data_IF_699983132876
#
_entry.id   IF_699983132876
#
_cell.length_a   1.000
_cell.length_b   1.000
_cell.length_c   1.000
_cell.angle_alpha   90.00
_cell.angle_beta   90.00
_cell.angle_gamma   90.00
#
_symmetry.space_group_name_H-M   'P 1'
#
loop_
_entity.id
_entity.type
_entity.pdbx_description
1 polymer ?
#
# COMPACT_ATOMS: atom_id res chain seq x y z
N UNK A 1 -52.73 -0.49 -5.94
CA UNK A 1 -51.22 -0.67 -6.01
C UNK A 1 -50.88 -0.89 -4.09
N UNK A 2 -50.01 -2.10 -3.62
CA UNK A 2 -49.94 -2.38 -2.65
C UNK A 2 -48.55 -1.81 -1.79
N UNK A 3 -48.83 -1.13 -0.89
CA UNK A 3 -48.07 0.09 0.07
C UNK A 3 -47.01 -1.16 0.86
N UNK A 4 -47.40 -2.35 0.60
CA UNK A 4 -46.23 -3.27 1.36
C UNK A 4 -45.37 -3.67 0.11
N UNK A 5 -45.49 -3.51 -1.14
CA UNK A 5 -44.45 -3.90 -2.33
C UNK A 5 -43.67 -2.61 -2.31
N UNK A 6 -44.15 -1.51 -2.11
CA UNK A 6 -43.27 -0.07 -2.34
C UNK A 6 -42.07 -0.02 -1.10
N UNK A 7 -42.90 -0.38 0.33
CA UNK A 7 -41.82 -0.61 1.08
C UNK A 7 -40.85 -1.67 1.19
N UNK A 8 -41.02 -2.56 0.69
CA UNK A 8 -40.36 -4.24 0.38
C UNK A 8 -39.16 -3.75 -0.79
N UNK A 9 -39.43 -3.29 -1.88
CA UNK A 9 -38.70 -2.34 -2.90
C UNK A 9 -37.63 -0.99 -2.03
N UNK A 10 -38.28 -0.38 -1.35
CA UNK A 10 -37.23 0.63 -0.50
C UNK A 10 -35.96 -0.35 0.50
N UNK A 11 -36.51 -1.10 0.38
CA UNK A 11 -35.92 -2.04 1.84
C UNK A 11 -34.63 -2.66 1.49
N UNK A 12 -34.70 -3.42 -0.04
CA UNK A 12 -33.77 -4.14 -0.82
C UNK A 12 -32.64 -3.46 -1.26
N UNK A 13 -33.21 -1.59 -1.94
CA UNK A 13 -32.19 -0.88 -2.35
C UNK A 13 -31.10 -0.54 -1.40
N UNK A 14 -31.52 -0.31 -0.15
CA UNK A 14 -30.76 -0.23 1.40
C UNK A 14 -29.67 -0.99 1.35
N UNK A 15 -29.70 -2.56 0.97
CA UNK A 15 -28.88 -3.23 1.31
C UNK A 15 -27.53 -3.12 0.83
N UNK A 16 -26.07 -3.07 1.09
CA UNK A 16 -24.87 -3.45 0.93
C UNK A 16 -24.11 -2.60 -0.37
N UNK A 17 -24.23 -1.59 -0.41
CA UNK A 17 -23.08 -0.73 -0.94
C UNK A 17 -21.93 -0.61 0.48
N UNK A 18 -21.13 -2.00 0.82
CA UNK A 18 -20.09 -1.83 1.38
C UNK A 18 -18.62 -1.47 0.39
N UNK A 19 -19.23 -0.10 0.12
CA UNK A 19 -17.65 0.70 -0.66
C UNK A 19 -16.31 -0.02 0.06
N UNK A 20 -15.89 -1.06 -0.49
CA UNK A 20 -14.25 -1.78 0.40
C UNK A 20 -13.68 -0.76 -0.26
N UNK A 21 -13.78 1.02 0.15
CA UNK A 21 -12.62 1.69 -0.17
C UNK A 21 -11.26 1.47 0.49
N UNK A 22 -10.52 1.16 -0.67
CA UNK A 22 -8.79 1.29 0.07
C UNK A 22 -8.53 2.26 1.37
N UNK A 23 -8.74 2.19 2.45
CA UNK A 23 -8.03 3.36 3.48
C UNK A 23 -6.72 4.10 3.07
N UNK A 24 -6.58 5.36 3.20
CA UNK A 24 -5.25 6.32 3.27
C UNK A 24 -4.99 5.59 4.74
N UNK A 25 -3.66 5.13 4.58
CA UNK A 25 -2.94 4.85 5.99
C UNK A 25 -1.89 6.58 6.10
N UNK A 26 -1.81 6.76 7.79
CA UNK A 26 -0.81 7.40 8.32
C UNK A 26 0.67 6.93 7.49
N UNK A 27 1.91 7.90 6.90
CA UNK A 27 2.82 7.24 6.21
C UNK A 27 4.00 8.32 7.01
N UNK A 28 5.07 8.27 6.69
CA UNK A 28 6.22 9.37 6.72
C UNK A 28 7.32 8.62 5.53
N UNK A 29 8.31 10.10 5.25
CA UNK A 29 9.13 10.12 4.39
C UNK A 29 10.19 9.20 5.04
N UNK A 30 11.32 8.80 4.70
CA UNK A 30 12.34 7.73 4.90
C UNK A 30 13.00 9.06 5.09
N UNK A 31 14.26 8.73 6.26
CA UNK A 31 14.87 9.48 6.18
C UNK A 31 15.94 9.67 5.60
N UNK A 32 16.28 9.83 4.03
CA UNK A 32 17.55 9.67 3.19
C UNK A 32 18.22 11.05 3.31
N UNK A 33 19.71 10.46 3.62
CA UNK A 33 21.11 11.23 3.17
C UNK A 33 21.03 11.73 2.02
N UNK A 34 20.30 11.54 0.92
CA UNK A 34 20.32 11.63 -0.57
C UNK A 34 18.82 12.37 -1.07
N UNK A 35 19.07 13.57 -1.59
CA UNK A 35 17.85 14.23 -2.59
C UNK A 35 16.97 13.16 -2.83
N UNK A 36 15.63 13.76 -2.08
CA UNK A 36 14.86 12.70 -2.71
C UNK A 36 14.04 13.28 -4.04
N UNK A 37 14.12 12.31 -5.07
CA UNK A 37 14.03 12.77 -6.24
C UNK A 37 12.37 11.96 -6.60
N UNK A 38 11.47 12.08 -5.33
CA UNK A 38 10.10 11.59 -5.88
C UNK A 38 9.29 12.15 -4.43
N UNK A 39 8.49 12.12 -4.96
CA UNK A 39 7.31 12.78 -4.54
C UNK A 39 6.07 11.52 -4.11
N UNK A 40 5.89 10.83 -3.06
CA UNK A 40 4.93 10.33 -2.42
C UNK A 40 3.60 10.87 -1.91
N UNK A 41 2.68 10.99 -2.66
CA UNK A 41 0.80 11.49 -2.37
C UNK A 41 0.30 10.83 -1.37
N UNK A 42 -0.08 9.67 -1.56
CA UNK A 42 -0.73 9.21 -0.79
C UNK A 42 -0.24 7.63 -0.78
N UNK A 43 -0.36 6.79 0.48
CA UNK A 43 -0.24 5.44 0.65
C UNK A 43 -1.80 4.63 0.97
N UNK A 44 -1.82 3.46 0.23
CA UNK A 44 -3.28 2.63 0.82
C UNK A 44 -3.16 1.43 1.20
N UNK A 45 -4.03 0.99 1.57
CA UNK A 45 -3.64 -0.48 2.29
C UNK A 45 -5.31 -1.06 2.43
N UNK A 46 -5.05 -1.97 1.78
CA UNK A 46 -6.36 -2.96 1.64
C UNK A 46 -6.73 -4.09 1.73
N UNK A 47 -7.70 -5.01 2.97
CA UNK A 47 -8.36 -4.14 4.12
C UNK A 47 -7.38 -3.13 4.91
N UNK A 48 -8.16 -2.11 5.26
CA UNK A 48 -7.64 -1.91 6.81
C UNK A 48 -8.29 -0.71 7.24
N UNK A 49 -9.39 -1.28 7.91
CA UNK A 49 -10.60 -0.03 8.51
C UNK A 49 -10.55 0.51 9.96
N UNK A 50 -8.82 0.32 9.91
CA UNK A 50 -8.27 1.06 11.31
C UNK A 50 -7.61 2.64 11.02
N UNK A 51 -7.71 3.03 9.34
CA UNK A 51 -6.73 3.80 8.81
C UNK A 51 -7.88 5.27 9.43
N UNK A 52 -9.18 5.33 9.27
CA UNK A 52 -10.28 6.52 10.04
C UNK A 52 -9.65 6.83 10.96
N UNK A 53 -9.24 5.71 12.00
CA UNK A 53 -8.49 5.99 13.36
C UNK A 53 -7.48 6.74 13.32
N UNK A 54 -6.56 6.56 12.25
CA UNK A 54 -4.69 6.53 11.93
C UNK A 54 -4.24 5.73 12.76
N UNK A 55 -4.60 4.74 13.26
CA UNK A 55 -4.36 3.24 13.87
C UNK A 55 -3.37 2.43 12.76
N UNK A 56 -2.37 1.10 13.15
CA UNK A 56 -2.07 0.38 12.25
C UNK A 56 -2.67 -0.57 11.88
N UNK A 57 -2.76 -0.81 10.40
CA UNK A 57 -4.30 -1.98 9.82
C UNK A 57 -3.75 -2.97 10.27
N UNK A 58 -5.09 -3.64 10.49
CA UNK A 58 -4.38 -5.20 11.38
C UNK A 58 -4.48 -6.04 9.98
N UNK A 59 -3.41 -7.06 9.49
CA UNK A 59 -3.38 -7.68 8.72
C UNK A 59 -3.44 -9.17 8.83
N UNK A 60 -4.56 -9.73 8.56
CA UNK A 60 -4.58 -11.37 9.07
C UNK A 60 -3.32 -12.12 7.79
N UNK A 61 -2.40 -13.00 9.16
CA UNK A 61 -1.16 -13.52 8.07
C UNK A 61 -1.72 -14.94 7.65
N UNK A 62 -1.30 -15.05 6.42
CA UNK A 62 -1.82 -16.36 5.71
C UNK A 62 -2.91 -16.29 4.52
N UNK A 63 -3.61 -14.34 4.86
CA UNK A 63 -4.00 -13.28 3.29
C UNK A 63 -2.92 -12.82 2.76
N UNK A 64 -4.18 -12.08 1.59
CA UNK A 64 -3.18 -11.24 0.74
C UNK A 64 -3.76 -10.13 1.36
N UNK A 65 -3.01 -8.82 1.12
CA UNK A 65 -3.46 -7.63 1.46
C UNK A 65 -2.79 -6.83 -0.11
N UNK A 66 -3.56 -5.96 -0.61
CA UNK A 66 -3.00 -4.73 -1.26
C UNK A 66 -2.64 -3.37 -1.00
N UNK A 67 -1.43 -3.17 -1.10
CA UNK A 67 -0.61 -1.74 -0.96
C UNK A 67 -1.05 -1.12 -2.04
N UNK A 68 -1.01 -0.04 -1.85
CA UNK A 68 -1.04 1.53 -3.23
C UNK A 68 -0.73 1.91 -2.66
N UNK A 69 0.03 3.15 -3.57
CA UNK A 69 0.21 4.54 -3.28
C UNK A 69 0.67 5.05 -4.73
N UNK A 70 0.21 6.75 -4.85
CA UNK A 70 0.71 7.52 -5.32
C UNK A 70 1.76 8.00 -5.44
N UNK A 71 2.50 8.35 -6.69
CA UNK A 71 4.05 8.65 -6.79
C UNK A 71 4.03 9.70 -7.89
N UNK A 72 4.90 10.61 -7.70
CA UNK A 72 5.30 11.57 -9.30
C UNK A 72 6.92 11.07 -8.54
N UNK A 73 7.61 10.45 -9.68
CA UNK A 73 9.11 10.36 -9.56
C UNK A 73 9.63 11.67 -10.59
N UNK A 74 11.06 12.27 -10.50
CA UNK A 74 12.14 13.07 -10.98
C UNK A 74 12.84 11.90 -12.27
N UNK A 75 12.62 11.07 -12.15
CA UNK A 75 13.38 10.17 -12.84
C UNK A 75 12.49 9.24 -13.48
N UNK A 76 13.10 8.18 -14.90
CA UNK A 76 12.15 7.49 -15.45
C UNK A 76 12.94 6.49 -15.52
N UNK A 77 12.81 5.48 -16.98
CA UNK A 77 12.92 4.31 -16.99
C UNK A 77 12.41 2.73 -16.45
N UNK A 78 13.10 1.79 -16.74
CA UNK A 78 12.51 0.79 -16.02
C UNK A 78 12.52 0.60 -14.32
N UNK A 79 11.53 0.47 -13.59
CA UNK A 79 11.29 0.75 -12.13
C UNK A 79 11.39 -0.68 -11.39
N UNK A 80 12.31 -0.61 -10.49
CA UNK A 80 12.38 -1.62 -8.81
C UNK A 80 11.67 -1.24 -7.92
N UNK A 81 10.84 -2.44 -7.16
CA UNK A 81 10.36 -2.14 -5.74
C UNK A 81 10.39 -2.99 -4.80
N UNK A 82 10.51 -2.65 -3.49
CA UNK A 82 10.42 -3.86 -2.87
C UNK A 82 10.18 -2.98 -1.05
N UNK A 83 9.28 -3.78 -0.24
CA UNK A 83 9.01 -3.94 0.69
C UNK A 83 10.08 -4.00 2.04
N UNK A 84 10.51 -3.51 2.84
CA UNK A 84 11.41 -4.01 4.09
C UNK A 84 10.58 -4.02 5.49
N UNK A 85 10.83 -4.72 6.03
CA UNK A 85 10.51 -4.20 7.32
C UNK A 85 11.63 -3.64 8.19
N UNK A 86 11.94 -2.30 8.70
CA UNK A 86 12.32 -1.36 9.11
C UNK A 86 12.46 -2.47 10.83
N UNK A 87 14.16 -1.51 10.93
CA UNK A 87 14.46 -3.09 12.09
C UNK A 87 15.57 -1.92 12.72
N UNK A 88 16.01 -1.59 13.72
CA UNK A 88 17.09 -1.24 14.28
C UNK A 88 18.41 -1.47 14.02
N UNK A 89 18.09 -2.91 13.80
CA UNK A 89 19.75 -3.28 13.70
C UNK A 89 19.79 -3.69 11.79
N UNK A 90 18.84 -3.89 11.14
CA UNK A 90 18.91 -4.32 9.85
C UNK A 90 17.77 -3.92 9.27
N UNK A 91 16.96 -3.08 7.85
CA UNK A 91 16.06 -3.60 7.23
C UNK A 91 15.93 -5.31 6.78
N UNK A 92 14.73 -5.65 6.60
CA UNK A 92 15.04 -7.27 6.56
C UNK A 92 14.18 -7.01 5.13
N UNK A 93 14.58 -7.63 4.13
CA UNK A 93 13.23 -7.34 2.99
C UNK A 93 11.97 -8.40 2.98
N UNK A 94 10.83 -8.50 2.33
CA UNK A 94 10.03 -9.04 2.08
C UNK A 94 10.16 -10.25 1.47
N UNK A 95 10.56 -11.56 1.37
CA UNK A 95 10.96 -12.27 0.23
C UNK A 95 9.29 -12.65 -0.04
N UNK A 96 9.40 -12.81 -1.39
CA UNK A 96 7.84 -13.28 -2.41
C UNK A 96 7.88 -12.43 -2.76
N UNK A 97 7.98 -11.00 -2.80
CA UNK A 97 7.68 -9.64 -4.25
C UNK A 97 8.65 -9.63 -5.12
N UNK A 98 7.95 -9.95 -6.70
CA UNK A 98 9.11 -9.95 -7.25
C UNK A 98 9.10 -8.40 -7.39
N UNK A 99 10.60 -7.80 -7.60
CA UNK A 99 11.43 -6.31 -7.66
C UNK A 99 10.68 -6.08 -8.72
N UNK A 100 10.57 -6.29 -10.24
CA UNK A 100 9.92 -6.03 -11.40
C UNK A 100 8.81 -4.72 -11.16
N UNK A 101 8.98 -3.37 -10.44
CA UNK A 101 7.87 -2.69 -10.23
C UNK A 101 6.94 -2.38 -11.57
N UNK A 102 7.14 -2.76 -13.07
CA UNK A 102 6.17 -2.64 -14.03
C UNK A 102 5.36 -3.65 -14.02
N UNK A 103 5.01 -4.18 -13.44
CA UNK A 103 4.12 -5.35 -13.14
C UNK A 103 2.96 -5.04 -12.28
N UNK A 104 3.15 -3.85 -11.42
CA UNK A 104 2.63 -2.85 -10.44
C UNK A 104 2.21 -1.67 -10.96
N UNK A 105 2.86 -0.86 -11.58
CA UNK A 105 2.75 0.69 -11.87
C UNK A 105 3.22 0.92 -13.89
N UNK A 106 2.78 1.86 -14.23
CA UNK A 106 3.05 1.96 -15.49
C UNK A 106 4.54 2.38 -15.83
N UNK A 107 5.35 1.47 -17.12
CA UNK A 107 6.42 1.67 -17.57
C UNK A 107 6.73 2.05 -18.67
N UNK A 108 7.54 3.03 -18.90
CA UNK A 108 8.79 3.29 -17.83
C UNK A 108 7.93 4.34 -17.65
N UNK A 109 8.97 4.18 -15.93
CA UNK A 109 8.40 6.13 -15.34
C UNK A 109 8.78 6.95 -16.06
N UNK A 110 7.97 7.96 -16.19
CA UNK A 110 7.94 9.03 -16.59
C UNK A 110 7.97 10.25 -15.50
N UNK A 111 9.15 11.05 -15.76
CA UNK A 111 9.72 12.04 -14.88
C UNK A 111 8.56 13.48 -14.90
N UNK A 112 7.88 13.80 -13.75
CA UNK A 112 7.01 14.80 -12.95
C UNK A 112 5.78 14.25 -13.67
N UNK A 113 5.21 12.43 -13.81
CA UNK A 113 3.75 12.52 -14.28
C UNK A 113 3.66 11.25 -13.00
N UNK A 114 2.13 11.93 -12.43
CA UNK A 114 1.62 11.32 -11.47
C UNK A 114 1.14 9.87 -11.68
N UNK A 115 1.91 8.72 -10.94
CA UNK A 115 1.76 7.40 -11.39
C UNK A 115 1.27 6.99 -10.53
N UNK A 116 0.54 5.85 -10.34
CA UNK A 116 0.25 4.82 -8.85
C UNK A 116 0.73 3.61 -9.50
N UNK A 117 1.41 2.63 -8.51
CA UNK A 117 1.84 1.86 -7.74
C UNK A 117 0.98 1.00 -7.26
N UNK A 118 0.16 -0.65 -7.34
CA UNK A 118 -0.25 -1.49 -6.91
C UNK A 118 0.10 -2.78 -6.96
N UNK A 119 0.00 -3.16 -5.26
CA UNK A 119 0.62 -4.70 -5.55
C UNK A 119 0.22 -5.50 -4.52
N UNK A 120 -0.46 -6.85 -4.81
CA UNK A 120 -0.86 -7.72 -3.75
C UNK A 120 0.13 -8.65 -3.09
N UNK A 121 0.55 -8.61 -2.37
CA UNK A 121 1.22 -8.93 -1.00
C UNK A 121 0.62 -10.53 -0.18
N UNK A 122 1.44 -11.51 -0.24
CA UNK A 122 0.97 -12.42 0.56
C UNK A 122 1.45 -12.69 2.22
N UNK A 123 0.97 -12.24 2.75
CA UNK A 123 1.36 -12.08 4.24
C UNK A 123 1.53 -13.69 4.89
N UNK A 124 2.97 -14.19 4.78
CA UNK A 124 3.33 -15.17 5.38
C UNK A 124 3.03 -15.41 6.78
N UNK A 125 2.11 -16.87 6.92
CA UNK A 125 2.03 -17.23 8.68
C UNK A 125 3.46 -17.80 9.14
N UNK A 126 4.89 -17.58 8.70
CA UNK A 126 5.51 -17.49 9.35
C UNK A 126 6.46 -16.01 10.37
N UNK A 127 5.32 -15.08 9.63
CA UNK A 127 6.26 -13.82 10.61
C UNK A 127 5.27 -14.24 11.55
N UNK A 128 5.81 -13.46 12.98
CA UNK A 128 5.61 -13.14 14.02
C UNK A 128 4.49 -11.75 14.00
N UNK A 129 3.33 -12.51 14.90
CA UNK A 129 2.20 -11.55 15.22
C UNK A 129 2.26 -10.13 15.90
N UNK A 130 2.75 -9.24 15.31
CA UNK A 130 3.52 -7.84 16.08
C UNK A 130 3.64 -6.68 15.12
N UNK A 131 3.28 -5.38 15.53
CA UNK A 131 3.45 -4.22 14.48
C UNK A 131 4.75 -4.07 13.95
N UNK A 132 4.93 -3.75 12.62
CA UNK A 132 6.07 -3.78 11.47
C UNK A 132 5.88 -2.00 10.93
N UNK A 133 7.10 -1.64 11.27
CA UNK A 133 7.11 -0.79 10.09
C UNK A 133 7.92 -0.88 8.41
N UNK A 134 6.60 -0.56 7.83
CA UNK A 134 6.85 -1.13 6.40
C UNK A 134 7.90 -0.25 5.90
N UNK A 135 8.58 0.15 5.48
CA UNK A 135 9.54 0.71 4.79
C UNK A 135 9.52 -0.17 2.69
N UNK A 136 8.72 1.03 2.38
CA UNK A 136 8.31 0.76 0.83
C UNK A 136 9.60 1.28 0.20
N UNK A 137 10.54 0.96 -1.07
CA UNK A 137 10.90 1.33 -1.99
C UNK A 137 10.67 1.20 -3.06
N UNK A 138 10.64 2.71 -4.02
CA UNK A 138 10.72 2.45 -5.46
C UNK A 138 11.60 3.05 -6.11
N UNK A 139 12.40 2.19 -7.06
CA UNK A 139 13.83 3.05 -7.85
C UNK A 139 13.99 2.49 -9.27
N UNK A 140 14.72 3.36 -10.10
CA UNK A 140 15.19 2.70 -11.47
C UNK A 140 16.99 2.77 -11.30
N UNK A 141 17.14 2.43 -12.85
CA UNK A 141 18.85 1.57 -12.49
C UNK A 141 19.43 2.73 -11.62
N UNK A 142 19.46 3.97 -12.33
CA UNK A 142 20.26 4.96 -11.07
C UNK A 142 20.31 5.22 -9.98
N UNK A 143 19.09 4.20 -9.11
CA UNK A 143 18.81 4.27 -7.61
C UNK A 143 18.52 5.55 -7.33
N UNK A 144 17.68 6.06 -8.12
CA UNK A 144 16.93 7.60 -7.30
C UNK A 144 15.78 6.69 -7.41
N UNK A 145 15.51 7.34 -6.16
CA UNK A 145 14.36 6.66 -4.84
C UNK A 145 12.70 7.63 -4.73
N UNK A 146 12.18 7.26 -4.68
CA UNK A 146 11.16 6.94 -3.65
C UNK A 146 10.87 6.08 -2.62
N UNK A 147 11.17 6.77 -1.24
CA UNK A 147 10.69 6.07 0.14
C UNK A 147 9.74 5.89 1.16
N UNK A 148 9.24 5.39 1.42
CA UNK A 148 8.41 5.88 2.54
C UNK A 148 8.13 4.88 3.74
N UNK A 149 7.87 5.11 5.01
CA UNK A 149 7.53 3.97 5.93
C UNK A 149 6.26 4.16 6.19
N UNK A 150 5.16 3.14 6.47
CA UNK A 150 3.92 3.05 7.02
C UNK A 150 4.12 1.75 8.17
N UNK A 151 2.82 1.58 8.87
CA UNK A 151 2.55 0.75 10.13
C UNK A 151 1.49 -0.31 9.32
N UNK A 152 1.78 -1.66 9.61
CA UNK A 152 0.89 -2.61 9.86
C UNK A 152 1.07 -3.19 10.95
N UNK A 153 -0.03 -4.11 11.83
CA UNK A 153 0.01 -5.35 12.99
C UNK A 153 -0.52 -6.17 12.30
N UNK A 154 0.82 -7.35 12.11
CA UNK A 154 -0.02 -8.90 12.04
C UNK A 154 -0.49 -9.30 13.03
N UNK A 155 -1.82 -10.10 12.61
CA UNK A 155 -2.61 -10.75 13.53
C UNK A 155 -2.50 -12.18 13.01
N UNK A 156 -3.62 -13.00 14.14
CA UNK A 156 -3.58 -14.48 13.88
C UNK A 156 -4.49 -14.76 12.66
#
# INVERSE_FOLDING_TARGET
MNRNIALVTAAVLVLALSAVHAEIVHWTPCQTSSEVQCTVHEVRVDPCTEAAEKKPCSQKRGRNATISFDYTSQFGGSLSSRAYWASEIVDLPFLGMSTDACTSTVCPGTPGQKQTYTNVIHISKKFPPRTYDVKWKLWNEQEQECCFIFQIKLIK
#
